data_IF_642092195756
#
_entry.id   IF_642092195756
#
_cell.length_a   1.000
_cell.length_b   1.000
_cell.length_c   1.000
_cell.angle_alpha   90.00
_cell.angle_beta   90.00
_cell.angle_gamma   90.00
#
_symmetry.space_group_name_H-M   'P 1'
#
loop_
_entity.id
_entity.type
_entity.pdbx_description
1 polymer ?
#
# COMPACT_ATOMS: atom_id res chain seq x y z
N UNK A 1 35.74 -10.14 3.56
CA UNK A 1 35.04 -11.45 3.31
C UNK A 1 34.00 -10.18 2.24
N UNK A 2 33.54 -10.60 1.16
CA UNK A 2 32.63 -9.90 0.32
C UNK A 2 31.27 -10.78 0.04
N UNK A 3 30.58 -11.49 0.80
CA UNK A 3 29.86 -12.75 0.65
C UNK A 3 27.99 -12.05 0.34
N UNK A 4 27.89 -11.14 0.32
CA UNK A 4 26.82 -10.17 0.54
C UNK A 4 26.27 -10.19 2.06
N UNK A 5 24.75 -10.17 2.00
CA UNK A 5 23.67 -10.12 2.74
C UNK A 5 22.75 -10.76 3.11
N UNK A 6 23.11 -11.75 4.16
CA UNK A 6 21.20 -12.23 4.38
C UNK A 6 19.76 -11.45 4.24
N UNK A 7 18.53 -11.95 4.36
CA UNK A 7 17.52 -11.15 3.96
C UNK A 7 17.36 -10.73 5.57
N UNK A 8 17.12 -9.69 5.85
CA UNK A 8 16.67 -9.06 7.31
C UNK A 8 15.25 -10.13 7.51
N UNK A 9 15.16 -10.38 8.71
CA UNK A 9 14.00 -10.87 9.16
C UNK A 9 12.46 -9.63 9.71
N UNK A 10 11.27 -9.87 9.31
CA UNK A 10 10.52 -8.67 9.29
C UNK A 10 9.35 -9.32 10.60
N UNK A 11 9.97 -10.29 11.77
CA UNK A 11 9.05 -11.19 12.68
C UNK A 11 9.10 -9.82 13.81
N UNK A 12 9.03 -8.50 13.97
CA UNK A 12 8.93 -7.89 14.24
C UNK A 12 7.84 -7.21 14.11
N UNK A 13 6.99 -7.85 12.83
CA UNK A 13 5.84 -7.35 12.87
C UNK A 13 4.54 -8.41 12.89
N UNK A 14 3.62 -8.19 13.53
CA UNK A 14 2.54 -8.82 13.69
C UNK A 14 2.19 -9.98 13.17
N UNK A 15 2.37 -11.05 14.15
CA UNK A 15 1.81 -12.48 13.50
C UNK A 15 1.03 -12.24 12.58
N UNK A 16 -0.04 -11.65 12.34
CA UNK A 16 -0.84 -11.81 11.74
C UNK A 16 -0.92 -11.12 10.53
N UNK A 17 0.48 -10.76 10.40
CA UNK A 17 0.62 -10.04 8.95
C UNK A 17 1.64 -11.47 7.75
N UNK A 18 1.26 -12.27 8.60
CA UNK A 18 2.50 -13.41 7.47
C UNK A 18 1.01 -14.28 7.47
N UNK A 19 0.13 -14.50 7.65
CA UNK A 19 -1.12 -15.64 7.23
C UNK A 19 -1.44 -15.71 5.79
N UNK A 20 -0.71 -17.04 5.50
CA UNK A 20 -0.99 -17.22 4.07
C UNK A 20 -2.21 -17.65 3.55
N UNK A 21 -2.90 -17.26 2.26
CA UNK A 21 -2.45 -17.12 1.19
C UNK A 21 -1.25 -15.77 0.85
N UNK A 22 -1.24 -14.59 2.09
CA UNK A 22 -1.02 -13.46 1.97
C UNK A 22 -0.33 -12.95 2.71
N UNK A 23 0.89 -13.71 3.00
CA UNK A 23 1.96 -13.95 3.52
C UNK A 23 3.72 -12.97 1.70
N UNK A 24 4.02 -12.55 2.21
CA UNK A 24 5.41 -11.36 1.74
C UNK A 24 5.55 -12.95 0.54
N UNK A 25 5.53 -12.95 -0.58
CA UNK A 25 5.59 -11.51 -1.41
C UNK A 25 4.49 -10.85 -1.74
N UNK A 26 3.67 -11.62 -1.42
CA UNK A 26 2.20 -11.67 -1.98
C UNK A 26 0.94 -10.54 -1.20
N UNK A 27 1.70 -9.30 -1.04
CA UNK A 27 0.98 -8.04 -0.27
C UNK A 27 0.56 -7.17 -1.28
N UNK A 28 -0.27 -6.49 -0.87
CA UNK A 28 -0.97 -5.36 -1.97
C UNK A 28 -0.25 -4.24 -2.35
N UNK A 29 -0.21 -4.31 -3.43
CA UNK A 29 1.21 -3.46 -3.92
C UNK A 29 2.55 -3.94 -3.49
N UNK A 30 3.09 -4.86 -3.64
CA UNK A 30 3.80 -5.77 -2.56
C UNK A 30 4.75 -5.24 -1.48
N UNK A 31 3.88 -4.25 -1.08
CA UNK A 31 4.21 -3.49 0.17
C UNK A 31 3.80 -3.40 1.48
N UNK A 32 2.30 -3.27 1.17
CA UNK A 32 1.05 -3.20 2.03
C UNK A 32 0.63 -4.41 2.73
N UNK A 33 0.75 -4.82 3.93
CA UNK A 33 0.07 -6.08 4.16
C UNK A 33 -1.60 -6.00 4.49
N UNK A 34 -2.10 -7.08 4.02
CA UNK A 34 -3.58 -6.78 3.98
C UNK A 34 -4.25 -6.50 4.88
N UNK A 35 -3.96 -7.11 5.78
CA UNK A 35 -4.54 -7.22 7.77
C UNK A 35 -4.03 -5.26 8.00
N UNK A 36 -2.87 -4.91 7.76
CA UNK A 36 -2.31 -3.62 8.16
C UNK A 36 -1.88 -2.55 6.92
N UNK A 37 -2.86 -2.14 6.30
CA UNK A 37 -2.55 -0.83 5.25
C UNK A 37 -1.98 0.13 6.08
N UNK A 38 -1.96 0.61 7.34
CA UNK A 38 -1.12 1.38 7.74
C UNK A 38 0.54 1.47 7.68
N UNK A 39 0.96 -0.13 7.38
CA UNK A 39 2.29 -0.35 7.59
C UNK A 39 2.88 -0.67 5.67
N UNK A 40 3.98 0.45 5.50
CA UNK A 40 4.53 -0.06 4.53
C UNK A 40 5.82 -0.70 4.54
N UNK A 41 5.83 -2.05 3.47
CA UNK A 41 7.20 -2.40 4.19
C UNK A 41 7.94 -2.67 2.63
N UNK A 42 8.35 -1.10 2.57
CA UNK A 42 9.42 -0.48 1.35
C UNK A 42 10.55 -1.46 1.37
N UNK A 43 10.94 -1.96 -0.33
CA UNK A 43 11.68 -2.38 -0.68
C UNK A 43 12.63 -3.35 0.28
N UNK A 44 11.40 -4.49 0.78
CA UNK A 44 12.03 -5.56 1.60
C UNK A 44 11.48 -6.57 1.59
N UNK A 45 10.14 -6.69 0.35
CA UNK A 45 9.35 -7.50 0.83
C UNK A 45 9.47 -8.53 -0.85
N UNK A 46 10.24 -7.75 -1.69
CA UNK A 46 10.14 -8.67 -2.99
C UNK A 46 11.43 -9.68 -3.05
N UNK A 47 11.37 -10.74 -3.41
CA UNK A 47 12.11 -11.74 -4.05
C UNK A 47 13.16 -11.35 -4.40
N UNK A 48 13.05 -11.11 -5.90
CA UNK A 48 14.27 -10.78 -6.78
C UNK A 48 14.58 -9.21 -6.59
N UNK A 49 15.49 -9.20 -6.92
CA UNK A 49 15.95 -7.23 -7.04
C UNK A 49 14.74 -6.45 -7.87
N UNK A 50 13.94 -5.24 -7.35
CA UNK A 50 13.36 -4.43 -8.20
C UNK A 50 14.20 -3.73 -8.62
N UNK A 51 14.62 -3.45 -10.32
CA UNK A 51 15.60 -2.63 -10.94
C UNK A 51 15.79 -1.36 -10.17
N UNK A 52 17.55 -1.14 -10.85
CA UNK A 52 18.11 -0.07 -10.69
C UNK A 52 17.24 1.75 -10.32
N UNK A 53 16.22 1.80 -10.37
CA UNK A 53 15.32 2.94 -10.07
C UNK A 53 14.19 2.94 -8.76
N UNK A 54 15.33 2.14 -7.75
CA UNK A 54 15.10 2.47 -6.27
C UNK A 54 14.10 3.56 -5.60
N UNK A 55 14.67 4.39 -6.04
CA UNK A 55 14.14 6.07 -5.58
C UNK A 55 12.76 6.52 -6.12
N UNK A 56 12.88 6.07 -6.99
CA UNK A 56 11.46 6.83 -7.67
C UNK A 56 9.93 6.10 -7.23
N UNK A 57 10.22 4.63 -7.28
CA UNK A 57 8.83 4.00 -6.78
C UNK A 57 8.80 3.79 -5.12
N UNK A 58 10.15 3.78 -4.71
CA UNK A 58 9.99 4.45 -3.27
C UNK A 58 9.30 5.11 -2.41
N UNK A 59 9.35 6.28 -3.52
CA UNK A 59 8.81 7.92 -2.87
C UNK A 59 7.73 7.60 -3.61
N UNK A 60 7.00 7.07 -4.87
CA UNK A 60 5.75 6.58 -4.55
C UNK A 60 5.09 6.13 -3.53
N UNK A 61 5.72 4.88 -3.09
CA UNK A 61 5.08 3.92 -2.16
C UNK A 61 5.06 4.85 -0.77
N UNK A 62 6.06 5.36 -0.59
CA UNK A 62 5.76 6.38 0.56
C UNK A 62 4.23 7.44 0.71
N UNK A 63 4.23 8.04 -0.37
CA UNK A 63 3.45 8.78 -0.22
C UNK A 63 2.39 8.20 -0.16
N UNK A 64 1.85 7.01 -0.98
CA UNK A 64 0.56 6.27 -0.36
C UNK A 64 0.68 5.99 0.34
N UNK A 65 1.63 5.16 1.57
CA UNK A 65 1.20 5.35 2.65
C UNK A 65 0.70 6.27 3.35
N UNK A 66 1.65 7.74 3.06
CA UNK A 66 0.76 8.84 3.90
C UNK A 66 -0.28 9.30 3.69
N UNK A 67 -0.74 8.81 2.36
CA UNK A 67 -2.47 9.20 2.11
C UNK A 67 -3.73 8.56 2.72
N UNK A 68 -2.78 7.12 2.76
CA UNK A 68 -3.80 5.96 3.67
C UNK A 68 -3.87 6.43 5.05
N UNK A 69 -2.74 7.27 5.85
CA UNK A 69 -2.47 8.03 7.41
C UNK A 69 -3.34 9.03 7.50
N UNK A 70 -3.18 9.57 6.01
CA UNK A 70 -3.58 11.28 6.23
C UNK A 70 -5.32 11.34 6.09
N UNK A 71 -5.82 10.63 5.19
CA UNK A 71 -7.35 10.39 5.15
C UNK A 71 -7.61 8.69 5.06
N UNK A 72 -8.38 8.45 6.28
CA UNK A 72 -9.07 7.46 6.11
C UNK A 72 -9.79 6.60 4.80
N UNK A 73 -10.98 7.66 4.08
CA UNK A 73 -11.40 7.08 3.60
C UNK A 73 -10.51 6.58 1.79
N UNK A 74 -9.36 7.02 2.09
CA UNK A 74 -8.33 6.35 1.33
C UNK A 74 -7.65 5.09 1.33
N UNK A 75 -7.89 4.59 2.50
CA UNK A 75 -7.53 3.19 3.02
C UNK A 75 -7.89 2.24 2.23
N UNK A 76 -7.16 1.24 1.84
CA UNK A 76 -7.88 -0.24 1.31
C UNK A 76 -8.60 -0.79 2.31
N UNK A 77 -9.48 -1.63 1.96
CA UNK A 77 -10.00 -2.70 2.77
C UNK A 77 -9.35 -4.09 2.85
N UNK A 78 -9.18 -4.69 3.53
CA UNK A 78 -8.31 -5.93 3.52
C UNK A 78 -8.88 -6.98 2.37
N UNK A 79 -9.73 -6.57 2.28
CA UNK A 79 -11.00 -7.74 1.34
C UNK A 79 -11.18 -7.49 -0.40
N UNK A 80 -10.45 -6.58 -0.16
CA UNK A 80 -10.40 -5.15 -1.56
C UNK A 80 -8.40 -6.01 -1.67
N UNK A 81 -7.90 -5.41 -1.24
CA UNK A 81 -6.31 -6.22 -1.05
C UNK A 81 -6.11 -7.51 -1.62
N UNK A 82 -6.67 -8.24 -0.89
CA UNK A 82 -6.51 -10.00 -1.12
C UNK A 82 -7.32 -10.26 -2.52
N UNK A 83 -8.00 -9.72 -3.11
CA UNK A 83 -8.96 -9.89 -4.16
C UNK A 83 -7.72 -9.10 -5.35
N UNK A 84 -7.23 -7.98 -4.84
CA UNK A 84 -6.21 -7.63 -6.00
C UNK A 84 -4.88 -8.64 -6.10
N UNK A 85 -4.36 -8.84 -4.98
CA UNK A 85 -3.67 -9.95 -4.57
C UNK A 85 -4.28 -11.31 -5.84
N UNK A 86 -5.31 -12.03 -5.09
CA UNK A 86 -5.45 -12.79 -5.94
C UNK A 86 -5.74 -12.44 -7.69
N UNK A 87 -6.22 -11.26 -7.53
CA UNK A 87 -6.51 -10.72 -9.27
C UNK A 87 -4.51 -11.00 -9.99
N UNK A 88 -3.82 -10.55 -9.28
CA UNK A 88 -2.70 -10.32 -9.93
C UNK A 88 -2.12 -11.51 -9.90
N UNK A 89 -2.60 -12.85 -8.77
CA UNK A 89 -1.68 -13.94 -9.18
C UNK A 89 -2.34 -15.07 -10.76
N UNK A 90 -3.71 -14.62 -10.56
CA UNK A 90 -4.41 -15.56 -11.80
C UNK A 90 -3.60 -14.67 -12.91
N UNK A 91 -3.73 -13.31 -13.41
CA UNK A 91 -3.33 -12.89 -14.26
C UNK A 91 -1.59 -12.92 -14.62
N UNK A 92 -0.77 -13.45 -13.77
CA UNK A 92 0.52 -13.97 -13.52
C UNK A 92 0.82 -15.22 -13.98
N UNK A 93 -0.23 -15.93 -13.57
CA UNK A 93 -0.32 -17.54 -13.96
C UNK A 93 0.51 -17.66 -15.11
N UNK A 94 -0.22 -17.03 -16.72
CA UNK A 94 1.13 -17.61 -17.61
C UNK A 94 2.14 -16.38 -17.77
N UNK A 95 2.79 -15.97 -16.45
CA UNK A 95 4.21 -15.70 -16.83
C UNK A 95 5.17 -16.71 -16.67
N UNK A 96 6.15 -16.17 -17.20
CA UNK A 96 7.32 -17.71 -16.47
C UNK A 96 7.71 -17.03 -15.43
N UNK A 97 7.69 -15.77 -14.52
CA UNK A 97 7.73 -16.06 -13.29
C UNK A 97 7.22 -15.38 -12.42
N UNK A 98 7.02 -15.91 -10.91
CA UNK A 98 6.36 -16.13 -9.90
C UNK A 98 5.55 -14.83 -9.89
N UNK A 99 4.02 -14.83 -9.56
CA UNK A 99 3.74 -13.73 -9.41
C UNK A 99 3.99 -12.23 -8.92
N UNK A 100 5.02 -12.65 -7.96
CA UNK A 100 5.54 -11.26 -7.20
C UNK A 100 7.20 -11.61 -6.90
N UNK A 101 7.71 -12.51 -7.97
CA UNK A 101 9.32 -12.62 -7.54
C UNK A 101 9.96 -11.46 -8.79
N UNK A 102 9.48 -11.16 -9.94
CA UNK A 102 9.95 -9.85 -10.85
C UNK A 102 8.88 -9.07 -11.74
N UNK A 103 9.22 -7.87 -11.51
CA UNK A 103 8.42 -7.01 -11.52
C UNK A 103 8.87 -5.86 -12.92
N UNK A 104 8.11 -5.42 -13.91
CA UNK A 104 8.41 -4.90 -15.04
C UNK A 104 7.98 -3.18 -14.63
N UNK A 105 8.96 -2.44 -15.09
CA UNK A 105 8.33 -0.97 -14.60
C UNK A 105 6.86 -0.72 -14.99
N UNK A 106 6.43 -0.88 -16.04
CA UNK A 106 5.35 -0.64 -16.86
C UNK A 106 3.65 -1.65 -15.77
N UNK A 107 4.15 -3.06 -15.08
CA UNK A 107 3.28 -3.74 -13.62
C UNK A 107 2.96 -2.51 -12.59
N UNK A 108 4.13 -2.00 -12.03
CA UNK A 108 4.45 -0.77 -11.04
C UNK A 108 3.26 0.51 -11.13
N UNK A 109 3.95 1.31 -12.57
CA UNK A 109 3.18 2.34 -12.76
C UNK A 109 1.63 2.07 -12.76
N UNK A 110 1.07 0.39 -13.46
CA UNK A 110 -0.30 0.04 -13.74
C UNK A 110 -0.87 -0.22 -12.14
N UNK A 111 -0.32 -0.43 -11.58
CA UNK A 111 -0.60 -0.82 -10.08
C UNK A 111 -0.60 0.56 -9.31
N UNK A 112 -0.03 1.40 -9.40
CA UNK A 112 -0.17 2.73 -8.72
C UNK A 112 -1.25 3.05 -9.19
N UNK A 113 -1.04 3.22 -10.95
CA UNK A 113 -2.49 4.03 -11.74
C UNK A 113 -3.85 3.16 -10.77
N UNK A 114 -3.65 2.01 -10.31
CA UNK A 114 -5.18 1.25 -10.45
C UNK A 114 -5.59 1.36 -9.21
N UNK A 115 -4.39 1.63 -8.69
CA UNK A 115 -4.61 1.77 -6.73
C UNK A 115 -5.41 3.42 -6.70
N UNK A 116 -4.75 4.27 -7.59
CA UNK A 116 -5.68 5.88 -7.46
C UNK A 116 -6.89 5.71 -8.30
N UNK A 117 -6.48 5.09 -8.96
CA UNK A 117 -8.44 5.32 -10.08
C UNK A 117 -9.62 4.57 -9.63
N UNK A 118 -9.67 3.46 -9.13
CA UNK A 118 -10.38 3.03 -8.32
C UNK A 118 -11.26 3.37 -6.98
N UNK A 119 -10.43 4.16 -6.63
CA UNK A 119 -11.43 4.47 -5.34
C UNK A 119 -11.00 6.78 -5.54
N UNK A 120 -12.35 6.94 -6.01
CA UNK A 120 -12.68 8.58 -6.30
C UNK A 120 -12.08 9.54 -5.13
N UNK A 121 -12.08 9.01 -3.84
CA UNK A 121 -11.73 9.78 -2.84
C UNK A 121 -9.98 9.84 -3.14
N UNK A 122 -9.23 9.12 -3.49
CA UNK A 122 -7.61 9.29 -3.85
C UNK A 122 -7.28 10.01 -4.98
N UNK A 123 -8.16 10.47 -5.85
CA UNK A 123 -7.90 11.29 -7.09
C UNK A 123 -7.15 12.95 -6.54
N UNK A 124 -8.03 13.11 -5.83
CA UNK A 124 -7.58 14.52 -4.96
C UNK A 124 -5.92 14.60 -4.66
N UNK A 125 -5.39 13.14 -4.45
CA UNK A 125 -4.10 13.15 -3.97
C UNK A 125 -3.30 12.17 -5.15
N UNK A 126 -3.82 12.00 -6.31
CA UNK A 126 -2.88 11.51 -7.43
C UNK A 126 -1.81 12.80 -7.89
N UNK A 127 -1.62 13.99 -8.05
CA UNK A 127 -0.78 14.58 -8.48
C UNK A 127 0.26 14.60 -7.06
N UNK A 128 0.28 14.61 -6.03
CA UNK A 128 0.90 14.04 -4.69
C UNK A 128 1.64 12.90 -4.98
N UNK A 129 0.65 11.66 -4.47
CA UNK A 129 1.13 10.17 -5.11
C UNK A 129 2.58 10.27 -5.95
N UNK A 130 1.86 11.00 -7.58
CA UNK A 130 2.86 10.68 -8.17
C UNK A 130 4.35 11.86 -8.24
N UNK A 131 4.05 12.93 -8.35
CA UNK A 131 4.98 13.83 -8.17
C UNK A 131 5.79 14.32 -6.94
N UNK A 132 4.87 13.99 -6.13
CA UNK A 132 5.09 14.91 -4.68
C UNK A 132 4.42 16.32 -4.23
N UNK A 133 4.33 16.70 -5.25
CA UNK A 133 3.96 18.30 -5.36
C UNK A 133 2.57 18.41 -4.68
N UNK A 134 2.08 19.36 -4.09
CA UNK A 134 0.75 20.10 -3.43
C UNK A 134 -0.12 19.21 -2.34
N UNK A 135 0.90 18.78 -1.80
CA UNK A 135 0.52 17.69 -0.51
C UNK A 135 -0.47 18.79 0.60
N UNK A 136 -0.14 19.93 0.10
CA UNK A 136 -1.26 21.25 0.93
C UNK A 136 -2.67 21.24 0.41
N UNK A 137 -2.83 21.03 -0.68
CA UNK A 137 -4.12 21.07 -1.34
C UNK A 137 -5.15 19.63 -0.78
N UNK A 138 -5.08 18.68 -1.28
CA UNK A 138 -5.56 17.60 -0.51
C UNK A 138 -5.59 17.53 0.65
N UNK A 139 -5.12 18.26 1.63
CA UNK A 139 -4.80 18.15 3.05
C UNK A 139 -6.01 19.18 3.56
N UNK A 140 -6.28 19.96 2.73
CA UNK A 140 -7.15 21.46 3.07
C UNK A 140 -8.79 20.86 2.68
N UNK A 141 -8.44 19.94 2.01
CA UNK A 141 -9.50 18.83 1.94
C UNK A 141 -10.18 18.13 2.88
N UNK A 142 -9.30 17.11 2.75
CA UNK A 142 -9.52 16.84 3.75
C UNK A 142 -9.77 16.90 5.07
N UNK A 143 -9.38 18.26 5.43
CA UNK A 143 -9.78 19.38 7.03
C UNK A 143 -10.72 19.70 6.94
N UNK A 144 -11.56 20.10 5.60
CA UNK A 144 -12.69 20.42 5.18
C UNK A 144 -14.34 19.19 5.31
N UNK A 145 -13.94 18.19 5.02
CA UNK A 145 -14.45 16.72 4.39
C UNK A 145 -14.48 16.48 6.26
N UNK A 146 -13.61 16.43 7.12
CA UNK A 146 -13.56 16.16 8.25
C UNK A 146 -14.65 17.14 9.25
N UNK A 147 -14.56 18.32 8.95
CA UNK A 147 -15.37 19.44 10.22
C UNK A 147 -16.60 19.22 9.17
N UNK A 148 -16.85 18.91 8.41
CA UNK A 148 -18.59 18.58 7.54
C UNK A 148 -18.91 17.68 8.17
N UNK A 149 -18.21 16.47 8.68
CA UNK A 149 -18.34 15.12 9.44
C UNK A 149 -18.83 14.79 10.32
N UNK A 150 -17.78 15.54 11.11
CA UNK A 150 -17.70 16.35 12.64
C UNK A 150 -19.17 16.92 13.09
N UNK A 151 -19.50 17.69 11.96
CA UNK A 151 -21.11 18.47 12.52
C UNK A 151 -22.26 17.25 12.22
N UNK A 152 -21.74 16.63 11.34
CA UNK A 152 -22.79 15.39 11.17
C UNK A 152 -22.72 14.37 11.76
N UNK A 153 -21.76 14.63 13.03
CA UNK A 153 -21.80 13.41 13.96
C UNK A 153 -20.90 12.62 13.67
N UNK A 154 -20.51 12.12 12.57
CA UNK A 154 -19.67 11.56 11.98
C UNK A 154 -18.18 11.38 13.25
N UNK A 155 -17.81 10.54 13.89
CA UNK A 155 -16.65 10.65 14.71
C UNK A 155 -15.77 9.62 14.11
N UNK A 156 -14.89 9.86 13.27
CA UNK A 156 -13.84 8.53 12.73
C UNK A 156 -12.49 9.13 13.27
N UNK A 157 -11.66 7.89 13.62
CA UNK A 157 -10.59 8.31 14.05
C UNK A 157 -9.47 7.68 15.40
N UNK A 158 -10.43 6.84 15.85
CA UNK A 158 -9.36 5.64 17.03
C UNK A 158 -10.12 4.57 16.99
N UNK A 159 -11.30 3.79 17.18
CA UNK A 159 -12.18 2.76 16.51
C UNK A 159 -13.28 2.27 16.03
N UNK A 160 -13.52 0.79 15.70
CA UNK A 160 -14.62 0.50 14.97
C UNK A 160 -14.50 0.45 13.56
N UNK A 161 -14.37 1.50 13.27
CA UNK A 161 -14.09 1.69 11.14
C UNK A 161 -13.15 2.08 10.61
N UNK A 162 -11.70 1.63 11.75
CA UNK A 162 -10.59 1.52 11.19
C UNK A 162 -10.26 0.29 9.99
N UNK A 163 -10.36 0.89 8.75
CA UNK A 163 -9.69 -0.76 7.74
C UNK A 163 -8.40 -1.25 8.22
N UNK A 164 -7.52 -0.78 9.29
CA UNK A 164 -6.50 -1.58 9.97
C UNK A 164 -7.13 -2.43 10.99
N UNK A 165 -7.06 -3.78 10.40
CA UNK A 165 -7.36 -4.43 11.41
C UNK A 165 -6.64 -5.93 12.38
N UNK A 166 -5.44 -5.61 12.57
CA UNK A 166 -4.51 -5.55 12.64
C UNK A 166 -4.34 -6.08 14.24
N UNK A 167 -3.76 -6.49 14.84
CA UNK A 167 -3.58 -7.08 16.14
C UNK A 167 -1.88 -5.87 16.48
N UNK A 168 -2.54 -4.69 17.23
CA UNK A 168 -1.06 -3.45 17.81
C UNK A 168 -0.71 -4.59 19.02
N UNK A 169 0.40 -4.38 19.46
CA UNK A 169 1.23 -4.80 20.58
C UNK A 169 0.52 -4.68 21.72
#
# INVERSE_FOLDING_TARGET
MATGFDRPSLDFLPSDTFKDPYSPPNWYLQTFPPSHPSVCCNNCTYVNAIGAVGNWHIGIYTRILLMFLSDPLTRPNPFWMERWIDMTRFLKRFSPTGAFDFFTYLELVWWFTFCIAVNPFRWKWAVFVFTGIGRGLPRRVVEAEDSLRGQLGWKNGHGTDNRDKGASF
#
